data_IF_931904240871
#
_entry.id   IF_931904240871
#
_cell.length_a   1.000
_cell.length_b   1.000
_cell.length_c   1.000
_cell.angle_alpha   90.00
_cell.angle_beta   90.00
_cell.angle_gamma   90.00
#
_symmetry.space_group_name_H-M   'P 1'
#
loop_
_entity.id
_entity.type
_entity.pdbx_description
1 polymer ?
#
# COMPACT_ATOMS: atom_id res chain seq x y z
N UNK A 1 55.30 -9.51 12.34
CA UNK A 1 53.56 -9.52 13.23
C UNK A 1 53.93 -9.89 13.79
N UNK A 2 52.91 -8.81 15.25
CA UNK A 2 53.28 -8.12 16.01
C UNK A 2 53.75 -8.65 17.79
N UNK A 3 54.43 -8.02 18.02
CA UNK A 3 54.89 -8.56 19.44
C UNK A 3 54.07 -8.46 20.97
N UNK A 4 54.07 -9.35 21.77
CA UNK A 4 53.78 -8.92 23.45
C UNK A 4 52.33 -8.06 23.40
N UNK A 5 51.34 -8.79 24.40
CA UNK A 5 51.96 -8.75 25.97
C UNK A 5 50.03 -9.50 26.57
N UNK A 6 50.50 -10.55 27.36
CA UNK A 6 49.94 -10.61 28.73
C UNK A 6 50.00 -9.48 29.68
N UNK A 7 48.96 -9.07 30.42
CA UNK A 7 48.92 -9.81 31.88
C UNK A 7 47.64 -10.14 32.39
N UNK A 8 47.26 -10.15 33.44
CA UNK A 8 46.74 -10.40 34.59
C UNK A 8 45.37 -11.83 34.85
N UNK A 9 46.48 -13.01 35.01
CA UNK A 9 45.84 -13.55 35.84
C UNK A 9 46.01 -12.82 37.20
N UNK A 10 45.00 -13.22 37.89
CA UNK A 10 45.01 -12.62 40.01
C UNK A 10 43.42 -13.48 39.58
N UNK A 11 43.83 -14.92 40.56
CA UNK A 11 42.83 -15.76 41.06
C UNK A 11 42.32 -14.87 42.22
N UNK A 12 41.23 -14.23 42.42
CA UNK A 12 40.18 -14.20 43.59
C UNK A 12 38.87 -15.45 43.76
N UNK A 13 39.82 -17.02 44.20
CA UNK A 13 39.08 -17.72 44.63
C UNK A 13 38.05 -17.22 45.17
N UNK A 14 36.24 -17.45 44.66
CA UNK A 14 35.43 -17.30 45.87
C UNK A 14 34.69 -18.39 45.68
N UNK A 15 34.64 -19.49 46.96
CA UNK A 15 34.05 -20.22 46.95
C UNK A 15 32.25 -20.48 46.25
N UNK A 16 31.75 -21.57 45.58
CA UNK A 16 30.33 -21.56 45.70
C UNK A 16 29.75 -21.32 46.84
N UNK A 17 28.54 -20.70 47.36
CA UNK A 17 27.47 -20.65 47.88
C UNK A 17 26.49 -22.15 47.40
N UNK A 18 26.64 -22.95 48.27
CA UNK A 18 25.86 -24.31 48.47
C UNK A 18 24.38 -23.77 48.43
N UNK A 19 23.61 -24.34 48.32
CA UNK A 19 22.16 -24.06 47.95
C UNK A 19 21.35 -23.75 49.06
N UNK A 20 21.13 -22.73 49.56
CA UNK A 20 19.88 -22.83 50.46
C UNK A 20 18.60 -22.15 49.99
N UNK A 21 18.24 -23.82 49.70
CA UNK A 21 16.72 -23.84 49.83
C UNK A 21 15.81 -23.16 50.76
N UNK A 22 15.24 -21.39 49.63
CA UNK A 22 14.22 -21.04 50.86
C UNK A 22 12.87 -21.16 50.53
N UNK A 23 11.99 -21.88 50.32
CA UNK A 23 10.53 -21.83 50.31
C UNK A 23 9.67 -20.94 50.11
N UNK A 24 9.72 -20.13 49.34
CA UNK A 24 8.56 -19.14 49.58
C UNK A 24 7.66 -19.21 48.57
N UNK A 25 6.67 -19.89 48.98
CA UNK A 25 4.87 -19.77 48.86
C UNK A 25 4.31 -18.55 47.65
N UNK A 26 3.44 -19.27 46.54
CA UNK A 26 3.46 -18.43 45.88
C UNK A 26 2.67 -17.27 45.76
N UNK A 27 2.93 -16.44 44.88
CA UNK A 27 2.14 -15.10 44.51
C UNK A 27 1.45 -15.28 43.71
N UNK A 28 -0.02 -15.37 43.83
CA UNK A 28 -0.40 -15.78 42.38
C UNK A 28 -0.90 -14.06 41.92
N UNK A 29 0.22 -13.57 40.72
CA UNK A 29 0.08 -12.26 40.38
C UNK A 29 -0.88 -12.38 39.31
N UNK A 30 -2.38 -12.05 39.85
CA UNK A 30 -3.43 -11.91 38.85
C UNK A 30 -3.20 -11.04 38.03
N UNK A 31 -2.94 -11.83 36.64
CA UNK A 31 -2.32 -10.57 35.28
C UNK A 31 -3.51 -10.47 35.02
N UNK A 32 -4.15 -8.78 35.55
CA UNK A 32 -5.07 -7.56 34.89
C UNK A 32 -4.47 -7.46 33.44
N UNK A 33 -5.42 -8.46 32.10
CA UNK A 33 -5.37 -8.64 31.38
C UNK A 33 -6.06 -6.78 31.19
N UNK A 34 -5.49 -6.46 30.96
CA UNK A 34 -6.20 -4.23 30.57
C UNK A 34 -6.60 -5.23 29.03
N UNK A 35 -7.97 -5.13 28.93
CA UNK A 35 -8.19 -5.14 27.95
C UNK A 35 -8.01 -3.48 26.35
N UNK A 36 -6.82 -3.68 25.53
CA UNK A 36 -6.18 -2.79 24.98
C UNK A 36 -7.65 -2.06 24.17
N UNK A 37 -8.61 -1.29 24.73
CA UNK A 37 -9.35 -0.76 24.07
C UNK A 37 -9.10 -0.37 22.49
N UNK A 38 -8.68 -1.33 21.74
CA UNK A 38 -8.99 -1.26 20.09
C UNK A 38 -9.10 -0.28 20.11
N UNK A 39 -8.98 1.02 20.28
CA UNK A 39 -9.62 2.27 19.32
C UNK A 39 -9.43 2.09 18.28
N UNK A 40 -11.00 1.89 17.41
CA UNK A 40 -11.15 1.52 16.08
C UNK A 40 -9.88 2.22 15.13
N UNK A 41 -9.22 1.96 14.66
CA UNK A 41 -7.90 2.26 14.04
C UNK A 41 -8.65 3.05 12.80
N UNK A 42 -9.03 4.30 12.75
CA UNK A 42 -9.57 5.20 11.85
C UNK A 42 -9.10 5.24 10.63
N UNK A 43 -9.95 3.75 9.70
CA UNK A 43 -8.94 3.36 8.63
C UNK A 43 -8.52 5.07 7.89
N UNK A 44 -7.65 5.03 6.95
CA UNK A 44 -7.40 6.31 6.50
C UNK A 44 -8.21 6.55 5.63
N UNK A 45 -9.36 7.23 5.52
CA UNK A 45 -10.06 7.55 4.10
C UNK A 45 -9.37 7.19 2.95
N UNK A 46 -9.18 6.33 2.54
CA UNK A 46 -8.64 6.36 1.47
C UNK A 46 -9.40 6.78 0.34
N UNK A 47 -8.83 7.82 0.00
CA UNK A 47 -9.92 8.78 -1.52
C UNK A 47 -9.46 7.50 -2.54
N UNK A 48 -10.45 7.58 -3.18
CA UNK A 48 -10.97 6.92 -4.10
C UNK A 48 -10.74 7.54 -5.31
N UNK A 49 -10.06 7.73 -6.45
CA UNK A 49 -9.99 8.38 -7.83
C UNK A 49 -10.44 7.63 -8.80
N UNK A 50 -10.62 7.91 -9.42
CA UNK A 50 -10.72 7.12 -10.99
C UNK A 50 -9.87 6.50 -11.63
N UNK A 51 -10.08 5.08 -12.02
CA UNK A 51 -8.59 4.55 -12.87
C UNK A 51 -8.85 4.73 -14.24
N UNK A 52 -7.87 6.03 -14.53
CA UNK A 52 -8.49 6.29 -15.85
C UNK A 52 -7.35 5.14 -16.53
N UNK A 53 -6.08 4.50 -16.51
CA UNK A 53 -5.61 3.20 -16.91
C UNK A 53 -6.79 2.38 -17.24
N UNK A 54 -7.66 1.95 -15.99
CA UNK A 54 -8.38 0.85 -16.53
C UNK A 54 -9.55 1.03 -17.69
N UNK A 55 -10.09 2.70 -17.18
CA UNK A 55 -11.40 3.17 -18.32
C UNK A 55 -10.49 2.86 -19.42
N UNK A 56 -9.33 3.51 -20.11
CA UNK A 56 -8.30 3.54 -21.34
C UNK A 56 -8.55 1.80 -21.73
N UNK A 57 -7.77 1.64 -20.46
CA UNK A 57 -7.98 -0.54 -21.39
C UNK A 57 -9.13 -1.24 -21.74
N UNK A 58 -10.18 -0.79 -20.68
CA UNK A 58 -11.92 -1.28 -20.88
C UNK A 58 -12.11 -1.05 -22.47
N UNK A 59 -11.65 0.29 -23.13
CA UNK A 59 -12.03 0.67 -24.24
C UNK A 59 -11.62 -0.02 -25.27
N UNK A 60 -10.28 -0.69 -24.69
CA UNK A 60 -9.20 -1.38 -26.24
C UNK A 60 -9.95 -2.94 -25.70
N UNK A 61 -10.05 -3.12 -24.79
CA UNK A 61 -10.48 -5.00 -24.80
C UNK A 61 -12.24 -4.62 -25.51
N UNK A 62 -12.61 -3.99 -25.80
CA UNK A 62 -14.41 -3.66 -26.40
C UNK A 62 -13.62 -3.81 -28.02
N UNK A 63 -12.94 -3.61 -28.83
CA UNK A 63 -11.92 -3.42 -29.40
C UNK A 63 -11.54 -1.73 -30.00
N UNK A 64 -12.06 -1.08 -29.47
CA UNK A 64 -11.63 0.53 -30.11
C UNK A 64 -10.38 0.36 -29.53
N UNK A 65 -9.61 0.87 -30.76
CA UNK A 65 -7.86 1.32 -30.96
C UNK A 65 -7.89 2.64 -29.81
N UNK A 66 -6.48 3.12 -29.71
CA UNK A 66 -6.48 4.35 -28.74
C UNK A 66 -6.42 5.54 -29.74
N UNK A 67 -6.44 5.34 -30.80
CA UNK A 67 -6.64 6.21 -31.70
C UNK A 67 -7.81 6.91 -31.93
N UNK A 68 -8.75 5.58 -32.45
CA UNK A 68 -10.06 6.21 -32.42
C UNK A 68 -10.88 6.71 -31.00
N UNK A 69 -10.11 6.35 -29.74
CA UNK A 69 -10.94 6.84 -28.23
C UNK A 69 -10.19 8.33 -28.45
N UNK A 70 -8.97 8.29 -28.92
CA UNK A 70 -8.26 9.57 -28.87
C UNK A 70 -9.04 10.94 -29.79
N UNK A 71 -9.85 10.25 -31.00
CA UNK A 71 -10.62 11.51 -31.88
C UNK A 71 -12.21 11.70 -30.98
N UNK A 72 -12.44 10.16 -30.37
CA UNK A 72 -13.70 10.62 -29.49
C UNK A 72 -13.67 11.32 -28.38
N UNK A 73 -12.99 11.31 -27.75
CA UNK A 73 -12.41 12.55 -26.71
C UNK A 73 -11.95 13.96 -26.71
N UNK A 74 -11.61 14.26 -28.62
CA UNK A 74 -10.90 15.10 -29.02
C UNK A 74 -9.46 15.40 -27.88
N UNK A 75 -8.68 14.64 -27.90
CA UNK A 75 -7.66 14.26 -27.56
C UNK A 75 -6.28 13.98 -28.19
N UNK A 76 -5.27 14.29 -27.98
CA UNK A 76 -3.69 13.68 -28.74
C UNK A 76 -3.70 12.39 -28.35
N UNK A 77 -3.25 11.31 -29.31
CA UNK A 77 -3.40 10.06 -28.74
C UNK A 77 -1.82 9.50 -27.46
N UNK A 78 -0.90 11.03 -27.04
CA UNK A 78 0.09 10.60 -26.18
C UNK A 78 -0.49 11.32 -25.18
N UNK A 79 -1.57 11.88 -25.25
CA UNK A 79 -2.75 12.59 -23.87
C UNK A 79 -2.90 11.41 -23.15
N UNK A 80 -3.56 10.67 -24.54
CA UNK A 80 -4.28 9.21 -23.57
C UNK A 80 -3.14 8.17 -23.06
N UNK A 81 -1.54 8.11 -23.53
CA UNK A 81 -0.90 7.52 -23.29
C UNK A 81 -0.29 8.46 -21.87
N UNK A 82 0.22 9.57 -21.57
CA UNK A 82 0.20 10.01 -20.68
C UNK A 82 -0.69 9.57 -18.88
N UNK A 83 -1.88 9.96 -19.50
CA UNK A 83 -3.33 9.19 -18.71
C UNK A 83 -3.06 7.69 -18.53
N UNK A 84 -2.92 6.57 -19.45
CA UNK A 84 -2.52 5.56 -19.06
C UNK A 84 -1.38 5.52 -17.69
N UNK A 85 -0.87 6.05 -18.03
CA UNK A 85 0.97 6.00 -17.21
C UNK A 85 0.80 7.20 -15.94
N UNK A 86 -0.72 7.59 -15.82
CA UNK A 86 -1.24 7.88 -14.29
C UNK A 86 -1.39 9.44 -14.51
N UNK A 87 -1.06 10.16 -15.57
CA UNK A 87 -1.70 11.83 -15.49
C UNK A 87 -3.17 12.13 -15.71
N UNK A 88 -3.55 13.02 -14.92
CA UNK A 88 -5.12 13.10 -14.65
C UNK A 88 -5.39 14.12 -15.89
N UNK A 89 -6.53 13.63 -16.25
CA UNK A 89 -7.16 14.39 -17.65
C UNK A 89 -7.79 15.52 -16.63
N UNK A 90 -8.13 17.00 -17.62
CA UNK A 90 -8.83 17.98 -16.69
C UNK A 90 -10.15 17.40 -17.30
N UNK A 91 -10.93 18.18 -16.10
CA UNK A 91 -12.41 17.87 -15.87
C UNK A 91 -13.09 17.32 -17.11
N UNK A 92 -13.11 18.52 -18.27
CA UNK A 92 -13.70 18.43 -19.35
C UNK A 92 -13.03 17.36 -20.24
N UNK A 93 -12.32 16.95 -20.33
CA UNK A 93 -11.69 15.71 -21.06
C UNK A 93 -11.82 14.22 -20.25
N UNK A 94 -11.94 14.11 -18.89
CA UNK A 94 -12.08 13.45 -18.07
C UNK A 94 -13.94 12.93 -18.55
N UNK A 95 -14.40 14.34 -18.04
CA UNK A 95 -15.88 13.79 -18.18
C UNK A 95 -16.43 13.41 -19.76
N UNK A 96 -15.43 13.47 -20.97
CA UNK A 96 -15.59 12.96 -22.20
C UNK A 96 -15.37 12.07 -22.43
N UNK A 97 -14.11 11.41 -21.87
CA UNK A 97 -13.67 9.94 -21.68
C UNK A 97 -14.77 9.08 -20.70
N UNK A 98 -15.53 9.39 -19.88
CA UNK A 98 -16.06 8.84 -18.96
C UNK A 98 -17.92 9.05 -20.04
N UNK A 99 -18.35 9.70 -20.63
CA UNK A 99 -19.31 9.69 -21.70
C UNK A 99 -19.55 8.39 -22.52
N UNK A 100 -17.97 8.37 -22.92
CA UNK A 100 -17.88 7.51 -24.21
C UNK A 100 -17.31 6.09 -23.41
N UNK A 101 -16.81 6.15 -22.36
CA UNK A 101 -16.77 4.56 -21.77
C UNK A 101 -18.38 4.23 -21.69
N UNK A 102 -19.32 5.16 -20.45
CA UNK A 102 -20.28 4.75 -20.16
C UNK A 102 -21.43 4.21 -21.80
N UNK A 103 -20.82 5.19 -22.73
CA UNK A 103 -21.65 4.86 -24.07
C UNK A 103 -21.36 3.29 -25.05
N UNK A 104 -19.98 2.97 -24.68
CA UNK A 104 -19.10 2.06 -25.68
C UNK A 104 -19.61 0.55 -24.41
N UNK A 105 -19.62 0.78 -23.22
CA UNK A 105 -19.82 -0.55 -22.46
C UNK A 105 -21.08 -0.09 -21.44
N UNK A 106 -22.16 0.01 -21.71
CA UNK A 106 -23.66 0.07 -21.44
C UNK A 106 -23.72 0.66 -20.00
N UNK A 107 -22.08 0.92 -19.48
CA UNK A 107 -22.78 1.14 -17.44
C UNK A 107 -22.59 2.35 -17.57
N UNK A 108 -23.26 3.02 -16.65
CA UNK A 108 -23.29 3.87 -15.48
C UNK A 108 -21.63 4.44 -15.21
N UNK A 109 -21.78 5.95 -14.73
CA UNK A 109 -20.38 6.51 -14.58
C UNK A 109 -20.67 6.12 -12.95
N UNK A 110 -21.51 5.76 -12.22
CA UNK A 110 -20.93 4.81 -11.06
C UNK A 110 -19.78 3.59 -11.07
N UNK A 111 -20.48 3.10 -11.93
CA UNK A 111 -19.67 1.47 -12.27
C UNK A 111 -18.07 1.76 -12.92
N UNK A 112 -18.01 2.92 -12.61
CA UNK A 112 -16.31 3.52 -13.56
C UNK A 112 -14.91 2.38 -12.14
N UNK A 113 -14.20 2.03 -13.06
CA UNK A 113 -12.76 1.54 -12.37
C UNK A 113 -12.67 2.66 -11.42
N UNK A 114 -12.40 2.38 -9.78
CA UNK A 114 -11.69 3.28 -8.64
C UNK A 114 -10.98 2.72 -8.46
N UNK A 115 -9.84 3.39 -7.76
CA UNK A 115 -8.11 3.23 -7.21
C UNK A 115 -8.00 3.90 -6.32
N UNK A 116 -8.23 3.11 -5.34
CA UNK A 116 -7.35 4.20 -3.90
C UNK A 116 -5.66 5.12 -4.25
N UNK A 117 -5.88 6.13 -3.87
CA UNK A 117 -5.00 7.04 -4.11
C UNK A 117 -3.42 6.56 -3.95
N UNK A 118 -2.91 5.90 -2.86
CA UNK A 118 -2.23 5.17 -2.79
C UNK A 118 -1.87 3.96 -3.05
N UNK A 119 -2.89 2.91 -4.09
CA UNK A 119 -2.43 1.62 -4.94
C UNK A 119 -2.01 1.87 -6.14
N UNK A 120 -2.10 2.98 -6.79
CA UNK A 120 -2.13 3.37 -7.99
C UNK A 120 -0.06 3.15 -8.33
N UNK A 121 0.28 3.46 -7.17
CA UNK A 121 2.11 3.86 -7.53
C UNK A 121 2.29 2.11 -7.50
N UNK A 122 1.75 1.41 -6.39
CA UNK A 122 1.70 -0.31 -6.43
C UNK A 122 1.97 -1.10 -6.92
N UNK A 123 0.14 -0.39 -8.02
CA UNK A 123 0.17 -1.83 -8.77
C UNK A 123 1.45 -1.74 -10.41
N UNK A 124 1.85 -0.24 -10.31
CA UNK A 124 2.35 -0.19 -11.50
C UNK A 124 4.10 -0.31 -10.96
N UNK A 125 4.42 -0.14 -10.27
CA UNK A 125 5.64 -0.84 -9.49
C UNK A 125 6.40 -2.01 -9.72
N UNK A 126 5.32 -2.62 -9.95
CA UNK A 126 5.81 -4.58 -9.90
C UNK A 126 5.91 -4.74 -11.55
N UNK A 127 6.35 -4.40 -12.58
CA UNK A 127 6.38 -4.14 -14.18
C UNK A 127 7.52 -4.99 -14.36
#
# INVERSE_FOLDING_TARGET
MRTQAHPNQLDLYLPPPEPVVSAREGVVVARLVIPVRQTARSQPKTEKRVDWFKVITGLTKTGYSLNTVSAAVGVARTTLIGWKQGAEPRYTEGERLVSFWSQVTGRDRSKLPMVAVGDWWAYHSKA
#
